data_IF_279373292326
#
_entry.id   IF_279373292326
#
_cell.length_a   1.000
_cell.length_b   1.000
_cell.length_c   1.000
_cell.angle_alpha   90.00
_cell.angle_beta   90.00
_cell.angle_gamma   90.00
#
_symmetry.space_group_name_H-M   'P 1'
#
loop_
_entity.id
_entity.type
_entity.pdbx_description
1 polymer ?
#
# COMPACT_ATOMS: atom_id res chain seq x y z
N UNK A 1 -8.61 45.91 -34.57
CA UNK A 1 -8.18 45.33 -35.86
C UNK A 1 -7.34 45.25 -36.83
N UNK A 2 -7.62 44.89 -37.93
CA UNK A 2 -6.00 43.82 -38.75
C UNK A 2 -5.12 43.50 -37.70
N UNK A 3 -4.80 41.61 -37.38
CA UNK A 3 -3.53 41.12 -37.24
C UNK A 3 -2.20 40.92 -38.47
N UNK A 4 -1.12 41.85 -37.94
CA UNK A 4 -0.21 41.79 -38.83
C UNK A 4 0.14 40.32 -38.72
N UNK A 5 -0.09 40.23 -40.05
CA UNK A 5 0.26 39.13 -40.96
C UNK A 5 1.62 38.44 -40.77
N UNK A 6 1.69 37.09 -40.00
CA UNK A 6 3.02 37.01 -39.58
C UNK A 6 3.59 36.35 -41.33
N UNK A 7 5.19 37.19 -40.57
CA UNK A 7 6.64 37.29 -41.78
C UNK A 7 6.43 36.38 -42.66
N UNK A 8 6.28 34.89 -42.01
CA UNK A 8 6.36 33.69 -42.62
C UNK A 8 5.74 33.16 -43.73
N UNK A 9 4.36 33.93 -43.24
CA UNK A 9 3.15 33.55 -44.31
C UNK A 9 3.60 34.42 -45.62
N UNK A 10 3.99 35.89 -45.69
CA UNK A 10 4.82 36.54 -46.76
C UNK A 10 5.48 35.90 -47.36
N UNK A 11 6.83 35.21 -46.68
CA UNK A 11 7.57 34.61 -47.21
C UNK A 11 7.29 33.49 -48.28
N UNK A 12 6.09 32.76 -48.08
CA UNK A 12 5.23 31.72 -48.96
C UNK A 12 5.22 32.21 -50.22
N UNK A 13 5.09 33.27 -50.30
CA UNK A 13 3.95 34.09 -51.02
C UNK A 13 4.99 34.35 -52.78
N UNK A 14 6.16 35.22 -52.22
CA UNK A 14 6.78 35.88 -53.01
C UNK A 14 8.15 35.41 -53.46
N UNK A 15 8.87 34.59 -52.69
CA UNK A 15 10.18 33.74 -53.16
C UNK A 15 9.90 32.34 -51.78
N UNK A 16 9.68 31.15 -52.68
CA UNK A 16 9.11 29.73 -51.67
C UNK A 16 11.03 29.91 -51.85
N UNK A 17 11.52 29.14 -50.60
CA UNK A 17 12.76 29.14 -50.46
C UNK A 17 13.08 28.03 -50.81
N UNK A 18 14.06 27.14 -52.00
CA UNK A 18 14.62 26.21 -52.53
C UNK A 18 14.62 25.00 -52.24
N UNK A 19 15.01 25.52 -50.81
CA UNK A 19 15.87 23.97 -50.23
C UNK A 19 15.51 24.19 -48.66
N UNK A 20 14.24 23.75 -47.90
CA UNK A 20 13.90 23.45 -46.36
C UNK A 20 14.78 22.35 -46.18
N UNK A 21 15.61 22.30 -45.70
CA UNK A 21 16.72 20.81 -45.24
C UNK A 21 16.14 20.53 -43.52
N UNK A 22 15.01 20.07 -43.39
CA UNK A 22 14.56 19.48 -41.91
C UNK A 22 15.58 18.41 -42.13
N UNK A 23 16.21 18.34 -40.79
CA UNK A 23 16.73 16.50 -40.27
C UNK A 23 15.60 16.18 -39.65
N UNK A 24 14.67 15.65 -40.32
CA UNK A 24 13.81 14.84 -39.34
C UNK A 24 14.26 13.46 -39.44
N UNK A 25 15.04 13.28 -38.12
CA UNK A 25 15.76 12.12 -37.47
C UNK A 25 14.25 11.57 -37.01
N UNK A 26 13.07 10.95 -38.33
CA UNK A 26 13.24 9.87 -38.06
C UNK A 26 13.94 8.72 -38.04
N UNK A 27 14.21 8.25 -36.73
CA UNK A 27 15.14 7.30 -35.62
C UNK A 27 13.77 6.50 -36.26
N UNK A 28 14.40 5.64 -37.54
CA UNK A 28 13.12 4.74 -38.65
C UNK A 28 13.87 3.26 -37.43
N UNK A 29 14.00 3.40 -36.09
CA UNK A 29 14.21 2.48 -35.46
C UNK A 29 13.07 2.17 -34.00
N UNK A 30 11.81 2.27 -35.03
CA UNK A 30 10.96 1.23 -34.24
C UNK A 30 11.31 -0.07 -34.59
N UNK A 31 12.10 -0.63 -33.19
CA UNK A 31 12.28 -1.97 -32.99
C UNK A 31 11.23 -2.85 -33.05
N UNK A 32 10.73 -2.56 -34.58
CA UNK A 32 10.17 -4.11 -35.21
C UNK A 32 10.41 -5.24 -34.42
N UNK A 33 9.39 -5.14 -33.20
CA UNK A 33 9.84 -6.62 -32.25
C UNK A 33 8.96 -7.40 -33.34
N UNK A 34 10.34 -8.65 -33.69
CA UNK A 34 10.24 -9.68 -35.09
C UNK A 34 10.08 -10.87 -34.43
N UNK A 35 10.37 -10.69 -32.97
CA UNK A 35 10.26 -12.24 -32.36
C UNK A 35 9.23 -12.49 -31.21
N UNK A 36 8.68 -13.08 -30.71
CA UNK A 36 7.15 -13.23 -30.19
C UNK A 36 7.87 -13.21 -28.93
N UNK A 37 7.17 -12.10 -27.82
CA UNK A 37 7.73 -11.94 -26.76
C UNK A 37 8.05 -13.34 -25.68
N UNK A 38 9.08 -13.05 -25.34
CA UNK A 38 9.50 -14.60 -24.00
C UNK A 38 8.29 -14.44 -22.76
N UNK A 39 7.21 -15.22 -22.97
CA UNK A 39 6.37 -15.60 -22.06
C UNK A 39 7.10 -16.47 -20.80
N UNK A 40 7.05 -16.24 -19.98
CA UNK A 40 6.96 -17.58 -18.97
C UNK A 40 5.31 -17.99 -17.87
N UNK A 41 5.02 -19.11 -18.14
CA UNK A 41 4.00 -19.75 -17.63
C UNK A 41 4.58 -20.13 -16.07
N UNK A 42 3.98 -18.90 -14.60
CA UNK A 42 4.63 -19.82 -13.81
C UNK A 42 3.24 -20.58 -13.24
N UNK A 43 3.26 -22.10 -12.68
CA UNK A 43 2.24 -22.59 -11.90
C UNK A 43 2.76 -23.07 -10.80
N UNK A 44 1.73 -22.92 -10.06
CA UNK A 44 1.64 -22.67 -8.43
C UNK A 44 0.14 -22.81 -7.93
N UNK A 45 0.25 -23.33 -6.56
CA UNK A 45 -0.57 -22.78 -5.39
C UNK A 45 -0.50 -21.57 -5.35
N UNK A 46 -1.43 -20.32 -5.38
CA UNK A 46 -1.00 -19.27 -5.40
C UNK A 46 -2.11 -18.28 -4.20
N UNK A 47 -3.24 -19.31 -4.15
CA UNK A 47 -4.46 -18.49 -3.56
C UNK A 47 -4.49 -18.93 -1.92
N UNK A 48 -3.94 -20.56 -1.77
CA UNK A 48 -3.37 -21.20 -0.27
C UNK A 48 -4.74 -21.59 0.51
N UNK A 49 -5.47 -21.68 1.50
CA UNK A 49 -6.48 -21.42 2.14
C UNK A 49 -7.58 -20.41 1.93
N UNK A 50 -7.35 -19.48 0.48
CA UNK A 50 -8.47 -18.22 0.54
C UNK A 50 -9.77 -18.84 0.09
N UNK A 51 -11.22 -18.66 0.59
CA UNK A 51 -12.50 -18.63 0.75
C UNK A 51 -12.71 -18.59 -0.55
N UNK A 52 -12.42 -17.69 -1.15
CA UNK A 52 -12.79 -17.60 -2.60
C UNK A 52 -12.95 -18.76 -3.46
N UNK A 53 -14.13 -18.82 -4.39
CA UNK A 53 -14.26 -20.26 -4.76
C UNK A 53 -13.30 -20.93 -5.97
N UNK A 54 -12.70 -21.76 -6.20
CA UNK A 54 -11.20 -22.53 -6.62
C UNK A 54 -12.48 -23.36 -7.85
N UNK A 55 -12.23 -22.16 -8.70
CA UNK A 55 -12.47 -22.75 -10.48
C UNK A 55 -11.79 -24.03 -10.88
N UNK A 56 -12.37 -24.95 -11.39
CA UNK A 56 -12.13 -26.74 -11.72
C UNK A 56 -11.07 -25.95 -12.71
N UNK A 57 -9.71 -26.72 -12.50
CA UNK A 57 -8.42 -26.81 -13.44
C UNK A 57 -8.61 -26.85 -15.06
N UNK A 58 -9.48 -27.07 -15.39
CA UNK A 58 -9.88 -27.20 -16.95
C UNK A 58 -10.35 -25.58 -17.25
N UNK A 59 -11.14 -25.06 -15.99
CA UNK A 59 -11.80 -23.38 -16.48
C UNK A 59 -10.87 -22.30 -16.50
N UNK A 60 -9.65 -23.30 -15.39
CA UNK A 60 -8.39 -21.93 -15.04
C UNK A 60 -8.19 -21.28 -16.37
N UNK A 61 -7.85 -20.18 -16.67
CA UNK A 61 -7.43 -19.09 -17.45
C UNK A 61 -6.06 -18.58 -16.82
N UNK A 62 -4.76 -18.38 -17.98
CA UNK A 62 -3.79 -17.74 -17.46
C UNK A 62 -4.07 -16.08 -17.26
N UNK A 63 -3.43 -15.55 -16.05
CA UNK A 63 -3.64 -14.29 -16.16
C UNK A 63 -2.44 -13.49 -15.97
N UNK A 64 -2.14 -12.32 -17.18
CA UNK A 64 -0.81 -11.94 -17.39
C UNK A 64 -0.45 -11.06 -16.06
N UNK A 65 0.46 -11.10 -15.46
CA UNK A 65 0.96 -10.62 -14.22
C UNK A 65 2.12 -9.72 -15.17
N UNK A 66 2.37 -8.34 -14.59
CA UNK A 66 3.01 -7.05 -15.00
C UNK A 66 2.95 -6.12 -13.40
N UNK A 67 3.98 -5.13 -13.60
CA UNK A 67 4.31 -4.59 -12.68
C UNK A 67 3.47 -3.63 -11.87
N UNK A 68 2.63 -3.45 -12.86
CA UNK A 68 1.77 -2.25 -12.40
C UNK A 68 -0.30 -3.08 -12.01
N UNK A 69 -0.08 -4.23 -12.35
CA UNK A 69 -0.75 -5.10 -11.96
C UNK A 69 -0.78 -6.24 -10.63
N UNK A 70 0.06 -6.49 -10.53
CA UNK A 70 0.42 -7.54 -9.45
C UNK A 70 -0.87 -7.40 -8.08
N UNK A 71 -0.72 -6.16 -7.62
CA UNK A 71 -1.89 -5.72 -6.61
C UNK A 71 -3.49 -6.09 -6.98
N UNK A 72 -3.71 -6.18 -8.41
CA UNK A 72 -4.90 -6.40 -8.70
C UNK A 72 -5.06 -7.83 -8.59
N UNK A 73 -4.26 -8.41 -9.20
CA UNK A 73 -4.46 -10.17 -9.45
C UNK A 73 -4.18 -10.83 -8.09
N UNK A 74 -3.45 -10.07 -7.14
CA UNK A 74 -3.49 -10.54 -5.90
C UNK A 74 -4.60 -10.52 -4.90
N UNK A 75 -5.81 -9.15 -4.94
CA UNK A 75 -6.86 -8.93 -4.41
C UNK A 75 -7.80 -9.89 -5.39
N UNK A 76 -7.20 -10.32 -6.19
CA UNK A 76 -8.41 -11.36 -6.82
C UNK A 76 -8.39 -12.52 -6.62
N UNK A 77 -7.23 -13.02 -6.18
CA UNK A 77 -6.93 -14.36 -5.75
C UNK A 77 -7.44 -14.79 -3.95
N UNK A 78 -7.04 -13.29 -3.59
CA UNK A 78 -7.23 -13.11 -1.74
C UNK A 78 -6.22 -13.97 -1.19
N UNK A 79 -5.00 -14.73 -1.27
CA UNK A 79 -4.36 -15.13 -0.34
C UNK A 79 -4.70 -15.34 0.86
N UNK A 80 -4.89 -16.44 1.93
CA UNK A 80 -5.39 -16.57 2.89
C UNK A 80 -4.43 -17.73 3.88
N UNK A 81 -3.76 -16.99 4.86
CA UNK A 81 -3.23 -18.41 5.38
C UNK A 81 -3.31 -18.61 7.03
N UNK A 82 -3.94 -19.04 7.19
CA UNK A 82 -4.00 -19.57 9.19
C UNK A 82 -3.44 -20.51 9.42
N UNK A 83 -2.59 -20.43 10.68
CA UNK A 83 -1.89 -21.41 11.30
C UNK A 83 -1.83 -20.73 12.55
N UNK A 84 -1.18 -21.51 13.90
CA UNK A 84 -0.95 -21.67 14.59
C UNK A 84 0.53 -20.80 15.01
N UNK A 85 0.89 -20.14 15.80
CA UNK A 85 1.99 -19.50 16.32
C UNK A 85 2.15 -19.58 17.88
N UNK A 86 3.43 -19.11 18.37
CA UNK A 86 4.06 -19.08 19.37
C UNK A 86 3.43 -17.95 19.78
N UNK A 87 2.85 -17.49 21.09
CA UNK A 87 2.24 -16.84 21.91
C UNK A 87 2.93 -15.91 22.41
N UNK A 88 4.27 -14.77 22.71
CA UNK A 88 5.27 -14.44 22.84
C UNK A 88 4.74 -12.78 23.98
N UNK A 89 3.31 -12.37 23.72
CA UNK A 89 2.88 -11.30 24.75
C UNK A 89 2.05 -11.58 25.71
N UNK A 90 2.33 -12.59 26.47
CA UNK A 90 2.01 -12.70 27.50
C UNK A 90 2.92 -13.97 28.01
N UNK A 91 3.16 -13.58 29.39
CA UNK A 91 4.34 -14.46 30.14
C UNK A 91 3.86 -15.65 30.93
N UNK A 92 2.70 -16.31 30.51
CA UNK A 92 1.85 -17.81 30.61
C UNK A 92 2.18 -18.47 29.34
N UNK A 93 2.91 -17.82 28.04
CA UNK A 93 3.07 -18.44 27.04
C UNK A 93 1.84 -18.87 26.58
N UNK A 94 2.45 -19.83 25.13
CA UNK A 94 0.80 -20.44 24.92
C UNK A 94 0.93 -19.98 23.39
N UNK A 95 -0.61 -20.71 22.22
CA UNK A 95 -0.55 -20.42 21.21
C UNK A 95 -2.10 -19.82 20.98
N UNK A 96 -1.20 -18.61 19.53
CA UNK A 96 -1.92 -17.94 19.16
C UNK A 96 -2.53 -18.36 17.93
N UNK A 97 -3.57 -18.71 17.72
CA UNK A 97 -4.03 -18.67 16.12
C UNK A 97 -4.36 -17.34 15.47
N UNK A 98 -3.54 -17.16 14.00
CA UNK A 98 -3.64 -15.94 13.33
C UNK A 98 -4.06 -16.27 11.87
N UNK A 99 -4.79 -15.59 11.15
CA UNK A 99 -5.32 -15.19 10.23
C UNK A 99 -5.40 -14.29 9.56
N UNK A 100 -4.40 -14.21 8.42
CA UNK A 100 -4.14 -13.19 7.32
C UNK A 100 -4.76 -13.57 5.81
N UNK A 101 -5.24 -12.39 5.94
CA UNK A 101 -5.26 -12.43 4.13
C UNK A 101 -4.87 -11.37 3.34
N UNK A 102 -4.39 -11.36 2.05
CA UNK A 102 -3.05 -10.60 1.36
C UNK A 102 -3.83 -10.04 0.49
N UNK A 103 -4.26 -9.11 0.28
CA UNK A 103 -4.98 -7.98 -1.26
C UNK A 103 -3.76 -7.09 -1.89
N UNK A 104 -2.59 -6.92 -1.63
CA UNK A 104 -1.35 -6.41 -1.86
C UNK A 104 -0.51 -6.66 -1.68
N UNK A 105 0.60 -6.33 -2.42
CA UNK A 105 2.30 -6.78 -2.00
C UNK A 105 2.58 -5.88 -0.89
N UNK A 106 2.08 -4.87 -0.51
CA UNK A 106 2.24 -3.80 0.98
C UNK A 106 2.06 -4.86 2.23
N UNK A 107 0.58 -6.09 2.07
CA UNK A 107 0.57 -7.02 3.08
C UNK A 107 1.43 -7.81 3.76
N UNK A 108 2.50 -7.61 2.93
CA UNK A 108 3.41 -8.48 3.68
C UNK A 108 4.58 -7.73 4.49
N UNK A 109 4.39 -6.69 4.61
CA UNK A 109 5.08 -6.02 5.14
C UNK A 109 4.83 -5.86 6.85
N UNK A 110 5.15 -5.90 7.96
CA UNK A 110 4.90 -5.99 9.44
C UNK A 110 3.72 -4.99 9.90
N UNK A 111 4.03 -4.00 9.39
CA UNK A 111 3.05 -3.14 10.22
C UNK A 111 1.32 -3.18 9.54
N UNK A 112 0.95 -3.81 7.95
CA UNK A 112 -0.53 -4.31 8.13
C UNK A 112 -0.53 -5.68 8.57
N UNK A 113 0.39 -6.67 8.66
CA UNK A 113 0.56 -8.15 9.24
C UNK A 113 -0.30 -7.71 10.53
N UNK A 114 0.23 -6.54 11.22
CA UNK A 114 -0.05 -6.41 12.53
C UNK A 114 -1.53 -6.06 12.82
N UNK A 115 -1.98 -5.34 11.43
CA UNK A 115 -3.17 -4.41 11.62
C UNK A 115 -4.95 -5.76 11.42
N UNK A 116 -4.14 -7.00 10.67
CA UNK A 116 -4.69 -8.12 10.93
C UNK A 116 -4.93 -8.95 12.06
N UNK A 117 -3.84 -8.44 13.15
CA UNK A 117 -3.59 -9.83 14.47
C UNK A 117 -4.27 -8.83 15.42
N UNK A 118 -5.57 -9.04 15.58
CA UNK A 118 -6.74 -8.52 16.62
C UNK A 118 -5.39 -7.79 18.19
N UNK A 119 -5.04 -8.77 18.98
CA UNK A 119 -4.37 -8.49 20.02
C UNK A 119 -2.80 -7.69 19.51
N UNK A 120 -2.45 -7.76 18.75
CA UNK A 120 -0.91 -6.72 17.95
C UNK A 120 -1.33 -5.30 17.37
N UNK A 121 -3.15 -5.73 16.87
CA UNK A 121 -3.53 -4.19 16.66
C UNK A 121 -4.09 -2.84 17.90
N UNK A 122 -4.15 -3.61 18.57
CA UNK A 122 -4.44 -3.20 20.17
C UNK A 122 -3.41 -2.62 20.87
N UNK A 123 -1.99 -2.79 20.81
CA UNK A 123 -0.74 -2.78 21.52
C UNK A 123 0.04 -1.57 20.33
N UNK A 124 -0.58 -1.54 19.16
CA UNK A 124 -0.25 -0.68 17.96
C UNK A 124 -0.97 0.61 18.87
N UNK A 125 -2.29 0.82 18.33
CA UNK A 125 -2.74 1.67 18.89
C UNK A 125 -3.20 2.60 20.39
N UNK A 126 -2.31 1.23 21.43
CA UNK A 126 -1.96 1.74 22.75
C UNK A 126 -0.44 2.26 22.25
N UNK A 127 0.56 2.27 21.66
CA UNK A 127 1.52 2.50 21.56
C UNK A 127 1.18 4.31 20.68
N UNK A 128 0.32 4.56 19.60
CA UNK A 128 -0.16 5.44 19.18
C UNK A 128 -0.60 6.55 20.20
N UNK A 129 -1.49 6.17 21.01
CA UNK A 129 -2.03 6.93 22.15
C UNK A 129 -0.94 7.56 22.84
N UNK A 130 -0.27 6.64 23.50
CA UNK A 130 1.19 7.10 23.95
C UNK A 130 1.85 8.12 23.62
N UNK A 131 2.28 8.44 21.70
CA UNK A 131 3.04 8.81 21.53
C UNK A 131 2.69 10.13 21.03
N UNK A 132 1.00 10.37 20.71
CA UNK A 132 0.25 11.22 20.97
C UNK A 132 0.39 11.80 21.98
N UNK A 133 0.11 11.02 23.28
CA UNK A 133 0.36 12.40 24.77
C UNK A 133 1.64 12.37 24.95
N UNK A 134 2.60 11.82 24.20
CA UNK A 134 3.99 12.35 24.47
C UNK A 134 4.25 14.21 23.59
N UNK A 135 3.88 13.83 22.78
CA UNK A 135 3.99 15.12 21.79
C UNK A 135 2.89 16.19 22.05
N UNK A 136 1.97 15.97 22.86
CA UNK A 136 1.15 17.17 23.28
C UNK A 136 1.50 16.99 24.76
N UNK A 137 2.48 17.07 25.36
CA UNK A 137 3.06 17.15 26.77
C UNK A 137 3.96 17.71 26.20
N UNK A 138 4.83 17.42 25.60
CA UNK A 138 5.86 18.53 25.33
C UNK A 138 5.94 19.77 24.70
N UNK A 139 4.24 19.93 24.61
CA UNK A 139 3.73 21.00 23.74
C UNK A 139 3.08 22.26 24.73
N UNK A 140 2.65 21.99 25.80
CA UNK A 140 2.03 22.24 26.72
C UNK A 140 2.06 22.05 28.23
N UNK A 141 3.17 22.75 28.64
CA UNK A 141 3.34 22.86 30.44
C UNK A 141 2.36 22.97 31.16
N UNK A 142 0.99 22.86 30.72
CA UNK A 142 -0.37 22.99 32.24
C UNK A 142 -0.84 21.24 31.54
N UNK A 143 -0.59 20.46 30.65
CA UNK A 143 -0.60 19.09 30.64
C UNK A 143 0.48 18.03 31.12
N UNK A 144 1.72 18.92 31.03
CA UNK A 144 2.52 18.19 32.46
C UNK A 144 2.30 18.33 33.64
N UNK A 145 1.82 19.70 34.14
CA UNK A 145 1.24 20.00 35.79
C UNK A 145 -0.05 18.90 35.71
N UNK A 146 -0.66 18.96 35.39
CA UNK A 146 -1.85 17.78 35.02
C UNK A 146 -1.76 16.65 34.85
N UNK A 147 -0.55 16.13 34.51
CA UNK A 147 -0.27 14.63 34.37
C UNK A 147 0.43 14.61 35.80
N UNK A 148 0.89 15.23 36.28
CA UNK A 148 2.10 14.60 37.40
C UNK A 148 1.37 15.03 38.33
N UNK A 149 -0.08 15.95 38.39
CA UNK A 149 -1.14 15.75 40.08
C UNK A 149 -2.13 14.70 39.69
N UNK A 150 -2.15 14.20 38.60
CA UNK A 150 -2.77 12.62 38.38
C UNK A 150 -2.24 11.70 38.46
N UNK A 151 -0.68 11.59 38.85
CA UNK A 151 0.03 10.66 38.82
C UNK A 151 0.53 9.97 40.19
N UNK A 152 0.68 11.77 40.98
CA UNK A 152 0.57 11.57 42.20
C UNK A 152 -0.81 11.38 43.55
N UNK A 153 -1.85 11.56 42.45
CA UNK A 153 -3.47 10.80 42.87
C UNK A 153 -3.77 9.67 42.47
N UNK A 154 -2.92 8.47 42.85
CA UNK A 154 -3.03 7.25 42.57
C UNK A 154 -4.72 6.80 43.10
N UNK A 155 -5.29 7.18 43.26
CA UNK A 155 -6.93 6.92 43.43
C UNK A 155 -7.55 7.25 42.55
N UNK A 156 -7.03 8.42 41.61
CA UNK A 156 -7.64 9.08 41.07
C UNK A 156 -7.73 8.16 39.67
N UNK A 157 -6.21 7.42 39.10
CA UNK A 157 -6.05 6.88 37.90
C UNK A 157 -6.79 5.63 38.28
N UNK A 158 -7.21 4.75 39.27
CA UNK A 158 -7.87 3.60 39.69
C UNK A 158 -9.16 3.93 38.98
N UNK A 159 -10.26 5.48 39.31
CA UNK A 159 -11.01 5.71 39.22
C UNK A 159 -11.83 5.76 37.38
N UNK A 160 -10.57 6.22 37.11
CA UNK A 160 -10.32 6.88 35.48
C UNK A 160 -10.31 5.80 34.64
N UNK A 161 -9.59 4.95 34.82
CA UNK A 161 -9.07 3.64 34.42
C UNK A 161 -10.61 2.46 34.04
N UNK A 162 -11.18 2.50 35.22
CA UNK A 162 -12.47 1.77 35.58
C UNK A 162 -13.53 2.22 34.75
N UNK A 163 -13.88 3.44 34.66
CA UNK A 163 -14.09 4.28 33.56
C UNK A 163 -13.90 3.95 32.40
N UNK A 164 -12.87 3.89 31.51
CA UNK A 164 -12.15 3.82 30.42
C UNK A 164 -12.00 2.23 29.76
N UNK A 165 -12.29 1.44 31.04
CA UNK A 165 -12.92 -0.08 30.17
C UNK A 165 -13.93 -0.51 30.39
N UNK A 166 -15.26 0.50 31.06
CA UNK A 166 -16.42 0.33 30.81
C UNK A 166 -17.27 0.57 29.68
N UNK A 167 -16.12 1.28 28.64
CA UNK A 167 -16.98 1.86 26.80
C UNK A 167 -15.46 1.40 26.19
#
# INVERSE_FOLDING_TARGET
>A
MAKRESVQKKLQRIRPPRVQLTYDIEVGDGKEIKELPFVIGVLGDFSAASELEKTKLKDKKFINVDLDNIDEVMKSLAPRVTFQVENTLTEEGGRMSVDLTFNSMQDFRPENVVQQVNPLRKLVEARERLTDLRNKISNNERLEDLLDEVLQNTDHVRRLSAEAEYE
#
